data_IF_276194747432
#
_entry.id   IF_276194747432
#
_cell.length_a   1.000
_cell.length_b   1.000
_cell.length_c   1.000
_cell.angle_alpha   90.00
_cell.angle_beta   90.00
_cell.angle_gamma   90.00
#
_symmetry.space_group_name_H-M   'P 1'
#
loop_
_entity.id
_entity.type
_entity.pdbx_description
1 polymer ?
#
# COMPACT_ATOMS: atom_id res chain seq x y z
N UNK A 1 0.78 -16.96 -11.61
CA UNK A 1 -0.14 -16.02 -11.85
C UNK A 1 -1.17 -16.25 -12.28
N UNK A 2 -2.22 -16.38 -11.85
CA UNK A 2 -3.68 -16.86 -12.17
C UNK A 2 -4.39 -16.35 -13.16
N UNK A 3 -5.09 -17.21 -14.01
CA UNK A 3 -5.46 -16.71 -15.48
C UNK A 3 -6.93 -15.85 -15.29
N UNK A 4 -7.44 -16.49 -13.77
CA UNK A 4 -9.01 -16.48 -13.23
C UNK A 4 -8.73 -15.18 -12.98
N UNK A 5 -7.89 -14.89 -12.07
CA UNK A 5 -7.94 -13.51 -11.22
C UNK A 5 -6.57 -12.52 -11.60
N UNK A 6 -6.67 -11.54 -12.74
CA UNK A 6 -5.10 -10.88 -12.50
C UNK A 6 -4.78 -9.79 -11.92
N UNK A 7 -3.69 -9.06 -11.44
CA UNK A 7 -3.33 -8.45 -10.70
C UNK A 7 -2.25 -7.22 -11.26
N UNK A 8 -2.53 -5.85 -11.19
CA UNK A 8 -2.38 -4.90 -11.82
C UNK A 8 -1.90 -4.36 -10.52
N UNK A 9 -0.24 -4.10 -10.44
CA UNK A 9 0.01 -3.92 -8.92
C UNK A 9 1.11 -2.92 -10.10
N UNK A 10 0.49 -1.55 -9.56
CA UNK A 10 1.24 -0.15 -9.73
C UNK A 10 1.93 0.53 -8.55
N UNK A 11 3.36 0.48 -8.56
CA UNK A 11 4.53 0.75 -7.69
C UNK A 11 4.86 1.91 -7.69
N UNK A 12 5.19 2.71 -6.68
CA UNK A 12 5.43 4.08 -6.90
C UNK A 12 5.49 4.51 -5.63
N UNK A 13 6.30 6.04 -5.41
CA UNK A 13 5.87 6.77 -4.13
C UNK A 13 5.09 7.96 -4.44
N UNK A 14 4.29 9.03 -3.59
CA UNK A 14 3.47 9.72 -3.41
C UNK A 14 4.39 10.94 -4.42
N UNK A 15 3.85 11.58 -5.57
CA UNK A 15 4.01 12.72 -6.00
C UNK A 15 4.89 11.95 -7.20
N UNK A 16 5.55 10.51 -7.50
CA UNK A 16 5.92 9.96 -8.81
C UNK A 16 4.88 9.90 -10.14
N UNK A 17 3.52 10.73 -9.79
CA UNK A 17 2.61 10.70 -10.94
C UNK A 17 1.46 9.36 -11.00
N UNK A 18 1.50 8.58 -9.72
CA UNK A 18 0.67 7.99 -9.08
C UNK A 18 -0.62 8.16 -9.50
N UNK A 19 -1.12 9.54 -9.57
CA UNK A 19 -2.57 10.22 -9.61
C UNK A 19 -2.64 10.01 -11.49
N UNK A 20 -1.54 10.04 -11.76
CA UNK A 20 -2.36 10.23 -13.25
C UNK A 20 -2.11 8.63 -13.90
N UNK A 21 -1.50 7.76 -13.08
CA UNK A 21 -1.63 6.29 -13.61
C UNK A 21 -3.13 5.94 -13.29
N UNK A 22 -3.90 6.13 -12.40
CA UNK A 22 -5.02 6.09 -12.10
C UNK A 22 -5.86 6.95 -12.87
N UNK A 23 -5.77 8.03 -12.92
CA UNK A 23 -6.81 8.45 -14.12
C UNK A 23 -7.11 7.60 -15.33
N UNK A 24 -5.34 7.42 -15.97
CA UNK A 24 -5.30 6.38 -17.31
C UNK A 24 -6.12 5.12 -17.36
N UNK A 25 -5.88 4.08 -15.88
CA UNK A 25 -6.36 3.30 -15.86
C UNK A 25 -7.76 3.18 -15.69
N UNK A 26 -9.03 4.34 -14.71
CA UNK A 26 -9.86 4.57 -14.71
C UNK A 26 -10.56 4.56 -15.97
N UNK A 27 -10.27 5.44 -17.07
CA UNK A 27 -10.27 5.66 -18.81
C UNK A 27 -10.30 4.32 -19.12
N UNK A 28 -9.36 3.38 -19.02
CA UNK A 28 -9.12 2.17 -19.76
C UNK A 28 -10.01 0.85 -18.93
N UNK A 29 -10.68 0.81 -17.52
CA UNK A 29 -11.55 0.12 -17.32
C UNK A 29 -12.89 0.67 -17.93
N UNK A 30 -13.49 2.17 -17.12
CA UNK A 30 -15.04 2.38 -18.33
C UNK A 30 -15.10 1.90 -19.58
N UNK A 31 -13.45 2.19 -20.15
CA UNK A 31 -14.04 1.82 -21.63
C UNK A 31 -14.04 0.21 -22.01
N UNK A 32 -13.80 -0.81 -21.62
CA UNK A 32 -13.61 -1.47 -21.32
C UNK A 32 -14.19 -2.54 -20.48
N UNK A 33 -15.28 -1.66 -20.10
CA UNK A 33 -16.23 -2.18 -19.18
C UNK A 33 -15.82 -3.21 -17.74
N UNK A 34 -14.62 -2.70 -17.70
CA UNK A 34 -14.20 -4.00 -16.42
C UNK A 34 -14.46 -3.38 -15.20
N UNK A 35 -14.53 -4.36 -14.15
CA UNK A 35 -15.15 -3.67 -12.53
C UNK A 35 -13.66 -4.01 -12.18
N UNK A 36 -12.59 -2.82 -12.00
CA UNK A 36 -11.44 -3.64 -10.88
C UNK A 36 -12.01 -3.12 -9.37
N UNK A 37 -11.03 -4.22 -8.62
CA UNK A 37 -10.83 -3.66 -7.32
C UNK A 37 -9.73 -3.16 -7.04
N UNK A 38 -10.01 -1.95 -6.51
CA UNK A 38 -9.04 -0.92 -6.48
C UNK A 38 -8.64 -1.23 -4.86
N UNK A 39 -7.13 -1.51 -4.53
CA UNK A 39 -6.48 -1.53 -3.29
C UNK A 39 -5.21 -0.62 -3.13
N UNK A 40 -5.24 0.38 -1.69
CA UNK A 40 -4.35 1.20 -1.49
C UNK A 40 -3.41 0.74 -0.79
N UNK A 41 -2.01 0.05 -0.93
CA UNK A 41 -0.69 -0.15 -0.73
C UNK A 41 -0.64 -0.09 1.03
N UNK A 42 -1.29 1.30 1.39
CA UNK A 42 -1.30 2.19 3.10
C UNK A 42 -2.17 1.39 3.54
N UNK A 43 -2.84 0.75 3.38
CA UNK A 43 -3.70 -0.21 4.32
C UNK A 43 -2.90 -1.33 4.99
N UNK A 44 -1.43 -1.43 3.96
CA UNK A 44 -0.49 -2.69 4.94
C UNK A 44 0.33 -1.68 5.79
N UNK A 45 0.38 -0.57 6.19
CA UNK A 45 1.31 0.07 6.87
C UNK A 45 0.69 -0.71 8.34
N UNK A 46 1.93 -0.83 9.35
CA UNK A 46 1.64 -1.26 10.34
C UNK A 46 1.80 0.00 11.68
N UNK A 47 1.79 1.46 11.28
CA UNK A 47 1.37 2.67 11.88
C UNK A 47 0.49 3.58 11.23
N UNK A 48 -0.31 3.88 12.25
CA UNK A 48 -1.20 5.31 12.22
C UNK A 48 -0.19 6.14 12.34
N UNK A 49 -0.46 7.44 12.09
CA UNK A 49 0.24 8.53 11.40
C UNK A 49 0.89 9.43 13.07
N UNK A 50 0.16 8.76 13.97
CA UNK A 50 0.53 9.37 15.43
C UNK A 50 1.31 8.41 16.10
N UNK A 51 1.66 6.98 15.36
CA UNK A 51 2.24 5.73 15.58
C UNK A 51 3.26 6.14 15.35
N UNK A 52 2.98 5.86 14.19
CA UNK A 52 4.76 6.70 13.22
C UNK A 52 5.84 8.01 13.60
N UNK A 53 5.07 9.01 14.17
CA UNK A 53 5.63 10.21 14.62
C UNK A 53 6.38 10.13 16.05
N UNK A 54 5.32 9.00 17.01
CA UNK A 54 6.21 8.62 18.03
C UNK A 54 7.35 7.35 18.02
N UNK A 55 7.11 6.78 16.95
CA UNK A 55 7.96 5.57 16.77
C UNK A 55 9.43 6.62 15.85
N UNK A 56 9.13 7.75 15.44
CA UNK A 56 10.19 8.47 14.87
C UNK A 56 10.94 9.20 15.77
N UNK A 57 10.11 9.57 16.92
CA UNK A 57 11.17 10.32 17.84
C UNK A 57 11.97 9.33 18.91
N UNK A 58 11.16 8.03 18.86
CA UNK A 58 11.70 7.36 19.95
C UNK A 58 13.53 6.79 19.16
N UNK A 59 13.44 6.40 17.44
CA UNK A 59 14.32 6.52 16.51
C UNK A 59 15.43 7.28 16.22
N UNK A 60 15.05 8.86 16.40
CA UNK A 60 15.98 9.92 16.42
C UNK A 60 16.80 9.70 17.84
N UNK A 61 16.42 9.87 19.06
CA UNK A 61 16.71 9.40 20.32
C UNK A 61 17.79 8.18 20.27
N UNK A 62 17.49 6.99 19.61
CA UNK A 62 18.28 5.69 19.73
C UNK A 62 19.40 5.44 18.96
N UNK A 63 19.30 6.43 17.28
CA UNK A 63 20.20 6.62 16.01
C UNK A 63 19.56 6.16 15.60
N UNK A 64 18.37 5.10 15.30
CA UNK A 64 17.82 4.22 14.46
C UNK A 64 17.44 4.89 13.05
N UNK A 65 17.55 4.88 12.29
CA UNK A 65 16.64 5.34 10.68
C UNK A 65 15.03 4.47 10.49
N UNK A 66 14.70 4.98 10.51
CA UNK A 66 12.81 4.32 10.05
C UNK A 66 12.07 5.02 9.14
N UNK A 67 11.74 4.49 7.90
CA UNK A 67 10.79 5.12 6.98
C UNK A 67 9.35 4.03 6.70
N UNK A 68 8.43 5.11 5.85
CA UNK A 68 7.61 3.85 5.63
C UNK A 68 7.51 2.85 4.20
N UNK A 69 9.50 3.14 3.50
CA UNK A 69 9.88 2.13 2.96
C UNK A 69 10.10 0.57 3.53
N UNK A 70 10.49 0.99 4.55
CA UNK A 70 11.07 -0.14 5.53
C UNK A 70 10.13 -1.37 5.66
N UNK A 71 10.63 -2.56 5.90
CA UNK A 71 10.00 -3.73 6.23
C UNK A 71 9.18 -3.59 7.72
N UNK A 72 9.96 -2.53 8.69
CA UNK A 72 9.23 -2.16 10.06
C UNK A 72 8.13 -1.43 10.47
N UNK A 73 8.23 -1.04 8.98
CA UNK A 73 6.74 0.12 8.67
C UNK A 73 5.85 -0.88 8.05
N UNK A 74 6.20 -1.94 7.57
CA UNK A 74 4.95 -2.31 7.01
C UNK A 74 4.64 -3.96 7.22
N UNK A 75 3.51 -4.38 6.76
CA UNK A 75 2.90 -6.13 6.84
C UNK A 75 2.88 -6.92 5.25
N UNK A 76 4.77 -6.66 4.96
CA UNK A 76 4.87 -7.22 4.00
C UNK A 76 4.10 -8.63 3.64
N UNK A 77 4.68 -9.19 5.04
CA UNK A 77 3.82 -10.92 4.62
C UNK A 77 2.00 -11.44 4.05
N UNK A 78 1.37 -10.39 5.11
CA UNK A 78 0.06 -9.70 4.61
C UNK A 78 -0.40 -9.51 3.94
N UNK A 79 0.53 -8.91 2.66
CA UNK A 79 0.38 -7.90 1.16
C UNK A 79 0.48 -8.78 0.09
N UNK A 80 1.58 -10.22 0.81
CA UNK A 80 1.91 -11.27 -0.09
C UNK A 80 0.39 -12.56 0.09
N UNK A 81 0.20 -12.49 1.03
CA UNK A 81 -1.03 -13.31 1.21
C UNK A 81 -1.95 -12.92 0.66
N UNK A 82 -2.37 -11.65 0.88
CA UNK A 82 -3.45 -10.97 0.39
C UNK A 82 -3.24 -11.39 -1.68
N UNK A 83 -2.38 -11.28 -2.27
CA UNK A 83 -2.10 -11.09 -3.32
C UNK A 83 -2.03 -12.76 -3.86
N UNK A 84 -1.87 -13.58 -3.19
CA UNK A 84 -2.17 -15.13 -3.28
C UNK A 84 -3.57 -15.08 -3.12
N UNK A 85 -4.38 -15.05 -2.48
CA UNK A 85 -5.40 -15.26 -2.01
C UNK A 85 -6.05 -14.93 -3.32
N UNK A 86 -6.03 -13.29 -3.68
CA UNK A 86 -6.74 -12.83 -4.32
C UNK A 86 -6.47 -13.23 -5.48
N UNK A 87 -4.91 -14.08 -6.36
CA UNK A 87 -4.74 -14.49 -7.48
C UNK A 87 -5.51 -16.28 -7.39
N UNK A 88 -5.66 -16.55 -6.48
CA UNK A 88 -6.16 -18.16 -6.00
C UNK A 88 -7.61 -17.89 -6.41
N UNK A 89 -8.69 -17.20 -5.73
CA UNK A 89 -9.79 -17.33 -5.68
C UNK A 89 -10.53 -15.87 -5.66
N UNK A 90 -9.84 -14.44 -6.27
CA UNK A 90 -10.39 -13.45 -6.38
C UNK A 90 -11.35 -12.44 -5.20
N UNK A 91 -10.81 -13.41 -3.84
CA UNK A 91 -10.68 -12.64 -2.50
C UNK A 91 -9.70 -12.41 -1.43
N UNK A 92 -9.97 -11.59 -0.43
CA UNK A 92 -8.46 -11.37 0.35
C UNK A 92 -9.31 -10.41 1.24
N UNK A 93 -8.47 -9.98 2.27
CA UNK A 93 -8.78 -8.92 3.34
C UNK A 93 -8.44 -8.12 3.15
N UNK A 94 -8.44 -6.88 3.35
CA UNK A 94 -7.97 -5.41 3.19
C UNK A 94 -8.40 -4.11 4.25
N UNK A 95 -7.50 -2.99 4.86
CA UNK A 95 -7.81 -2.20 5.32
C UNK A 95 -7.68 -0.88 4.52
N UNK A 96 -8.37 0.26 4.45
CA UNK A 96 -8.05 1.58 4.28
C UNK A 96 -7.63 2.35 5.18
N UNK A 97 -6.99 3.11 4.59
CA UNK A 97 -6.04 4.49 5.24
C UNK A 97 -6.99 5.57 5.24
N UNK A 98 -7.10 6.60 5.95
CA UNK A 98 -7.80 7.88 5.90
C UNK A 98 -6.63 8.92 5.80
N UNK A 99 -6.30 9.40 4.37
CA UNK A 99 -5.42 10.20 4.23
C UNK A 99 -5.69 11.68 5.06
N UNK A 100 -7.12 11.84 4.75
CA UNK A 100 -7.60 13.24 4.67
C UNK A 100 -8.69 13.21 5.53
N UNK A 101 -9.18 14.29 6.02
CA UNK A 101 -10.42 14.48 7.10
C UNK A 101 -11.92 13.83 6.19
N UNK A 102 -11.74 14.93 5.46
CA UNK A 102 -13.11 14.10 4.15
C UNK A 102 -13.04 12.57 3.86
N UNK A 103 -11.70 11.93 3.60
CA UNK A 103 -11.83 10.84 3.29
C UNK A 103 -11.80 9.81 4.62
N UNK A 104 -11.34 10.01 5.91
CA UNK A 104 -11.82 9.70 7.02
C UNK A 104 -13.83 9.87 7.57
N UNK A 105 -14.23 10.85 7.17
CA UNK A 105 -15.40 11.17 7.55
C UNK A 105 -15.86 9.60 6.22
N UNK A 106 -15.83 9.80 5.06
CA UNK A 106 -16.76 8.66 3.99
C UNK A 106 -15.91 7.08 4.82
N UNK A 107 -15.25 7.05 5.51
CA UNK A 107 -14.27 5.41 5.92
C UNK A 107 -15.12 5.56 7.53
N UNK A 108 -15.77 6.26 8.14
CA UNK A 108 -15.70 6.20 9.36
C UNK A 108 -15.14 6.45 10.46
N UNK A 109 -13.16 6.87 9.99
CA UNK A 109 -12.19 6.91 11.13
C UNK A 109 -11.84 8.15 11.17
N UNK A 110 -11.19 8.75 11.74
CA UNK A 110 -9.70 10.18 11.81
C UNK A 110 -9.36 9.89 10.74
N UNK A 111 -9.04 11.04 10.23
CA UNK A 111 -7.56 11.44 9.38
C UNK A 111 -6.31 10.72 9.60
N UNK A 112 -5.10 9.47 9.21
CA UNK A 112 -4.43 9.52 10.18
C UNK A 112 -5.09 7.78 10.20
N UNK A 113 -5.82 7.54 10.56
CA UNK A 113 -6.15 6.33 11.08
C UNK A 113 -6.44 5.13 10.03
N UNK A 114 -6.87 4.07 10.40
CA UNK A 114 -7.25 2.83 9.40
C UNK A 114 -8.82 2.46 9.65
N UNK A 115 -9.48 1.78 8.92
CA UNK A 115 -10.12 1.21 8.94
C UNK A 115 -10.10 -0.31 9.54
N UNK A 116 -11.16 -0.92 10.30
CA UNK A 116 -10.69 -2.80 10.40
C UNK A 116 -10.68 -3.20 9.08
N UNK A 117 -10.25 -4.34 9.21
CA UNK A 117 -9.66 -5.49 8.66
C UNK A 117 -11.30 -5.83 8.17
N UNK A 118 -11.83 -5.98 6.54
CA UNK A 118 -12.44 -6.34 6.05
C UNK A 118 -12.40 -7.42 5.04
N UNK A 119 -13.30 -8.22 3.89
CA UNK A 119 -13.57 -8.82 3.12
C UNK A 119 -13.60 -7.87 2.37
N UNK A 120 -12.54 -8.36 0.88
CA UNK A 120 -13.15 -7.47 -0.60
C UNK A 120 -13.99 -7.84 -0.54
N UNK A 121 -14.62 -6.60 -1.40
CA UNK A 121 -15.88 -6.91 -2.32
C UNK A 121 -15.83 -8.01 -3.55
N UNK A 122 -16.63 -8.92 -3.53
CA UNK A 122 -16.59 -9.34 -4.38
C UNK A 122 -16.67 -9.89 -5.76
N UNK A 123 -16.51 -10.20 -7.29
CA UNK A 123 -17.31 -9.97 -8.13
C UNK A 123 -16.17 -8.74 -9.54
N UNK A 124 -15.13 -8.52 -8.91
CA UNK A 124 -14.20 -7.90 -9.11
C UNK A 124 -13.62 -8.96 -10.75
N UNK A 125 -12.99 -8.43 -12.17
CA UNK A 125 -12.70 -8.45 -12.89
C UNK A 125 -10.88 -9.12 -12.42
N UNK A 126 -10.62 -7.82 -11.98
CA UNK A 126 -8.90 -7.71 -12.05
C UNK A 126 -8.83 -6.96 -10.51
N UNK A 127 -7.72 -7.14 -9.80
CA UNK A 127 -6.91 -6.53 -8.64
C UNK A 127 -6.06 -5.00 -9.20
N UNK A 128 -6.13 -3.75 -8.99
CA UNK A 128 -5.67 -3.08 -9.27
C UNK A 128 -4.82 -2.44 -7.85
N UNK A 129 -3.88 -2.96 -7.92
CA UNK A 129 -2.76 -2.31 -6.53
C UNK A 129 -1.91 -0.84 -6.63
N UNK A 130 -2.69 0.02 -6.03
CA UNK A 130 -1.54 1.12 -6.17
C UNK A 130 -0.74 1.19 -4.78
N UNK A 131 0.48 0.99 -4.69
CA UNK A 131 1.86 1.91 -3.70
C UNK A 131 3.05 1.23 -3.92
N UNK A 132 3.58 1.30 -2.23
CA UNK A 132 4.99 1.50 -2.87
C UNK A 132 6.25 -0.32 -2.57
N UNK A 133 5.06 -1.10 -2.76
CA UNK A 133 5.97 -2.57 -2.33
C UNK A 133 4.87 -3.57 -2.94
N UNK A 134 4.25 -2.86 -3.84
CA UNK A 134 3.56 -4.04 -5.37
C UNK A 134 4.68 -4.95 -5.88
N UNK A 135 5.06 -4.60 -5.99
CA UNK A 135 6.56 -5.22 -6.71
C UNK A 135 8.22 -6.05 -5.53
N UNK A 136 7.74 -5.73 -4.62
CA UNK A 136 8.75 -6.11 -3.51
C UNK A 136 9.16 -7.59 -3.81
N UNK A 137 10.52 -7.73 -4.27
CA UNK A 137 11.33 -8.78 -3.71
C UNK A 137 12.26 -8.83 -2.75
N UNK A 138 12.63 -9.43 -1.91
CA UNK A 138 13.37 -9.81 -1.22
C UNK A 138 13.97 -10.66 -0.18
N UNK A 139 15.20 -11.25 -0.64
CA UNK A 139 15.47 -12.74 0.99
C UNK A 139 16.06 -11.77 1.99
N UNK A 140 16.51 -10.42 1.85
CA UNK A 140 17.34 -10.03 3.33
C UNK A 140 17.15 -8.47 2.58
N UNK A 141 16.75 -7.71 3.82
CA UNK A 141 16.74 -6.49 3.82
C UNK A 141 17.76 -5.55 4.11
N UNK A 142 18.53 -4.45 3.47
CA UNK A 142 19.70 -4.19 4.06
C UNK A 142 19.67 -2.50 3.34
N UNK A 143 19.72 -1.33 4.72
CA UNK A 143 19.59 -0.45 4.04
C UNK A 143 21.30 0.10 3.95
N UNK A 144 21.19 1.35 3.29
CA UNK A 144 22.38 1.79 2.23
C UNK A 144 22.77 2.24 3.53
N UNK A 145 24.03 2.23 4.30
CA UNK A 145 24.80 2.98 5.43
C UNK A 145 25.67 4.24 4.17
N UNK A 146 24.97 5.23 4.22
CA UNK A 146 25.49 6.44 3.47
C UNK A 146 26.09 6.69 4.58
N UNK A 147 27.72 6.95 3.49
CA UNK A 147 29.17 7.47 4.31
C UNK A 147 28.62 9.29 3.94
N UNK A 148 29.12 9.63 4.96
CA UNK A 148 28.87 11.35 4.72
C UNK A 148 29.42 12.10 3.75
N UNK A 149 30.67 10.90 2.96
CA UNK A 149 31.04 11.70 1.96
C UNK A 149 29.76 11.80 0.73
N UNK A 150 29.01 11.46 0.88
CA UNK A 150 27.94 11.23 -0.26
C UNK A 150 26.85 12.37 -0.82
N UNK A 151 27.06 12.99 -0.20
CA UNK A 151 25.81 14.41 -0.13
C UNK A 151 26.83 16.18 -0.43
N UNK A 152 26.73 16.32 -1.20
CA UNK A 152 28.13 17.53 -1.59
C UNK A 152 27.32 18.80 -1.00
#
# INVERSE_FOLDING_TARGET
MSQQHPIIAVTGSSGAGLSTIRHAFKFIFERLNIKPAIVHGDGFRRYTDRQFAALLDEARASGRNVSWFGPECNHFPELEAFFKTYGECGSGVVRQYAHTAEHGEALGVQAGEFTPWSPLQPGSDLLFYEGQHGGLMANTWTRRKVDSRHFP
#
